data_IF_419368489491
#
_entry.id   IF_419368489491
#
_cell.length_a   1.000
_cell.length_b   1.000
_cell.length_c   1.000
_cell.angle_alpha   90.00
_cell.angle_beta   90.00
_cell.angle_gamma   90.00
#
_symmetry.space_group_name_H-M   'P 1'
#
loop_
_entity.id
_entity.type
_entity.pdbx_description
1 polymer ?
#
# COMPACT_ATOMS: atom_id res chain seq x y z
N UNK A 1 14.73 -35.64 -19.16
CA UNK A 1 15.56 -34.73 -18.19
C UNK A 1 14.32 -33.71 -18.18
N UNK A 2 13.47 -33.52 -16.94
CA UNK A 2 12.99 -32.48 -16.97
C UNK A 2 14.19 -31.50 -15.68
N UNK A 3 13.88 -30.57 -16.21
CA UNK A 3 15.01 -29.70 -15.58
C UNK A 3 14.00 -28.45 -15.13
N UNK A 4 13.96 -28.30 -13.42
CA UNK A 4 13.13 -27.48 -13.03
C UNK A 4 14.22 -26.86 -12.49
N UNK A 5 13.75 -25.32 -12.40
CA UNK A 5 15.08 -24.54 -12.34
C UNK A 5 14.38 -23.57 -11.25
N UNK A 6 15.30 -23.80 -10.16
CA UNK A 6 14.56 -23.27 -8.46
C UNK A 6 15.44 -21.68 -9.05
N UNK A 7 14.20 -20.89 -8.32
CA UNK A 7 15.00 -19.40 -7.84
C UNK A 7 15.17 -19.45 -6.97
N UNK A 8 16.16 -19.08 -6.31
CA UNK A 8 16.15 -18.58 -4.37
C UNK A 8 16.60 -16.98 -4.39
N UNK A 9 15.45 -16.48 -3.70
CA UNK A 9 15.23 -15.16 -3.75
C UNK A 9 15.74 -14.75 -1.84
N UNK A 10 16.33 -13.34 -1.90
CA UNK A 10 16.68 -12.80 -0.29
C UNK A 10 16.54 -11.71 -0.33
N UNK A 11 15.29 -11.20 0.97
CA UNK A 11 15.37 -9.85 1.07
C UNK A 11 16.63 -9.40 2.14
N UNK A 12 17.00 -8.21 1.31
CA UNK A 12 18.37 -7.84 2.16
C UNK A 12 17.58 -6.44 2.52
N UNK A 13 18.00 -6.03 3.89
CA UNK A 13 17.85 -4.62 4.29
C UNK A 13 18.62 -3.64 4.82
N UNK A 14 19.36 -3.08 4.04
CA UNK A 14 20.55 -2.20 4.51
C UNK A 14 19.85 -1.54 6.44
N UNK A 15 21.08 -1.47 6.91
CA UNK A 15 20.98 -1.26 8.27
C UNK A 15 22.14 -0.44 8.61
N UNK A 16 22.26 0.46 9.73
CA UNK A 16 23.48 1.43 10.05
C UNK A 16 24.17 0.18 10.69
N UNK A 17 23.86 -1.24 11.15
CA UNK A 17 24.83 -1.68 11.58
C UNK A 17 25.08 -2.71 10.24
N UNK A 18 24.35 -2.84 9.44
CA UNK A 18 24.94 -3.53 7.82
C UNK A 18 24.08 -4.00 7.49
N UNK A 19 23.90 -5.18 5.77
CA UNK A 19 23.18 -5.67 5.77
C UNK A 19 22.08 -6.84 6.56
N UNK A 20 21.39 -6.66 7.02
CA UNK A 20 20.28 -7.93 7.66
C UNK A 20 19.61 -8.58 6.60
N UNK A 21 19.83 -9.98 6.31
CA UNK A 21 19.00 -10.85 5.79
C UNK A 21 17.86 -11.45 6.47
N UNK A 22 16.79 -10.96 6.01
CA UNK A 22 15.20 -11.08 6.38
C UNK A 22 14.70 -12.14 5.29
N UNK A 23 14.41 -13.39 6.15
CA UNK A 23 14.12 -14.32 4.87
C UNK A 23 13.38 -15.44 5.89
N UNK A 24 12.17 -16.14 5.71
CA UNK A 24 11.33 -16.20 6.60
C UNK A 24 10.24 -16.99 6.22
N UNK A 25 9.75 -18.47 6.81
CA UNK A 25 8.53 -18.82 6.61
C UNK A 25 7.97 -18.56 5.82
N UNK A 26 7.60 -17.12 6.35
CA UNK A 26 6.29 -16.04 6.18
C UNK A 26 6.76 -15.66 5.09
N UNK A 27 7.95 -15.74 4.13
CA UNK A 27 8.03 -14.63 2.93
C UNK A 27 7.55 -15.09 2.04
N UNK A 28 6.16 -14.45 1.77
CA UNK A 28 5.41 -14.48 0.00
C UNK A 28 6.19 -13.96 -0.92
N UNK A 29 7.27 -14.62 -1.52
CA UNK A 29 7.78 -13.54 -2.73
C UNK A 29 7.06 -13.40 -3.67
N UNK A 30 5.72 -13.77 -3.75
CA UNK A 30 4.40 -13.33 -4.90
C UNK A 30 3.44 -11.76 -4.55
N UNK A 31 3.79 -11.65 -3.08
CA UNK A 31 3.94 -10.01 -3.04
C UNK A 31 4.48 -9.15 -3.31
N UNK A 32 5.69 -9.44 -3.80
CA UNK A 32 6.58 -8.07 -4.73
C UNK A 32 6.55 -8.40 -6.00
N UNK A 33 5.98 -10.03 -6.75
CA UNK A 33 6.43 -10.49 -8.30
C UNK A 33 4.86 -10.34 -8.86
N UNK A 34 3.91 -10.27 -8.15
CA UNK A 34 2.58 -10.50 -8.78
C UNK A 34 2.25 -11.52 -9.49
N UNK A 35 3.11 -12.48 -9.29
CA UNK A 35 3.41 -14.24 -10.42
C UNK A 35 1.94 -14.92 -9.35
N UNK A 36 1.07 -15.57 -10.51
CA UNK A 36 0.41 -16.77 -10.14
C UNK A 36 1.31 -18.12 -9.43
N UNK A 37 1.34 -18.75 -8.05
CA UNK A 37 1.77 -19.69 -8.14
C UNK A 37 1.02 -21.05 -7.88
N UNK A 38 0.93 -21.81 -8.85
CA UNK A 38 -0.18 -22.97 -8.53
C UNK A 38 0.48 -23.76 -7.17
N UNK A 39 -0.60 -24.66 -6.80
CA UNK A 39 -0.13 -24.99 -5.30
C UNK A 39 0.44 -26.23 -5.40
N UNK A 40 1.51 -25.75 -4.39
CA UNK A 40 2.86 -26.87 -4.35
C UNK A 40 2.65 -27.16 -2.82
N UNK A 41 3.55 -28.37 -2.91
CA UNK A 41 4.23 -28.69 -1.96
C UNK A 41 5.00 -28.85 -1.11
N UNK A 42 5.61 -28.43 0.51
CA UNK A 42 6.44 -27.88 0.34
C UNK A 42 7.59 -28.86 0.99
N UNK A 43 8.43 -28.68 0.54
CA UNK A 43 9.54 -29.83 0.62
C UNK A 43 10.55 -29.60 2.08
N UNK A 44 10.24 -30.80 3.07
CA UNK A 44 10.33 -30.86 4.39
C UNK A 44 11.97 -30.90 4.85
N UNK A 45 12.81 -31.51 3.73
CA UNK A 45 14.15 -31.53 3.77
C UNK A 45 14.76 -30.10 3.93
N UNK A 46 14.26 -29.26 3.47
CA UNK A 46 15.39 -28.23 3.08
C UNK A 46 14.59 -26.92 3.80
N UNK A 47 13.31 -27.38 4.61
CA UNK A 47 12.89 -26.36 5.69
C UNK A 47 13.35 -26.62 6.67
N UNK A 48 14.35 -27.79 7.24
CA UNK A 48 14.33 -28.17 8.98
C UNK A 48 15.31 -26.89 9.72
N UNK A 49 15.86 -26.26 8.94
CA UNK A 49 16.47 -24.88 10.14
C UNK A 49 15.94 -24.12 9.94
N UNK A 50 14.27 -23.57 9.39
CA UNK A 50 14.08 -22.38 9.52
C UNK A 50 13.11 -22.35 11.28
N UNK A 51 13.81 -21.65 12.03
CA UNK A 51 12.50 -21.31 13.33
C UNK A 51 11.62 -21.07 13.00
N UNK A 52 10.69 -21.49 14.06
CA UNK A 52 9.21 -21.49 14.29
C UNK A 52 9.04 -20.14 15.14
N UNK A 53 8.58 -19.18 15.05
CA UNK A 53 8.03 -18.41 15.91
C UNK A 53 6.61 -18.80 16.80
N UNK A 54 7.50 -19.42 18.35
CA UNK A 54 6.62 -19.63 19.00
C UNK A 54 6.19 -18.94 19.79
N UNK A 55 5.04 -18.79 19.61
CA UNK A 55 4.30 -17.70 20.74
C UNK A 55 4.13 -18.57 21.92
N UNK A 56 4.59 -18.45 23.25
CA UNK A 56 4.67 -19.29 24.17
C UNK A 56 2.99 -18.98 25.03
N UNK A 57 2.18 -20.21 24.60
CA UNK A 57 0.87 -20.32 25.15
C UNK A 57 0.99 -21.57 25.90
N UNK A 58 0.84 -21.34 27.18
CA UNK A 58 0.65 -21.95 28.15
C UNK A 58 -0.52 -23.13 27.85
N UNK A 59 -0.13 -24.29 27.91
CA UNK A 59 -1.21 -25.18 28.05
C UNK A 59 -1.67 -26.24 29.13
N UNK A 60 -3.27 -25.44 29.62
CA UNK A 60 -3.55 -26.38 30.62
C UNK A 60 -5.10 -26.58 30.36
N UNK A 61 -5.94 -26.31 28.89
CA UNK A 61 -7.39 -26.20 28.96
C UNK A 61 -7.94 -27.21 27.85
N UNK A 62 -6.65 -27.49 26.98
CA UNK A 62 -7.37 -28.42 25.84
C UNK A 62 -7.61 -30.02 25.80
N UNK A 63 -8.66 -30.13 26.72
CA UNK A 63 -8.90 -31.67 26.78
C UNK A 63 -10.69 -31.82 27.24
N UNK A 64 -11.20 -30.89 26.06
CA UNK A 64 -13.02 -31.35 26.34
C UNK A 64 -13.30 -31.84 24.65
N UNK A 65 -14.44 -32.33 24.68
CA UNK A 65 -14.95 -33.28 23.43
C UNK A 65 -15.31 -32.73 22.54
N UNK A 66 -15.45 -33.10 21.29
CA UNK A 66 -15.91 -32.72 20.09
C UNK A 66 -17.30 -31.78 19.96
N UNK A 67 -17.87 -31.83 20.56
CA UNK A 67 -18.94 -31.53 20.63
C UNK A 67 -19.48 -29.71 20.52
N UNK A 68 -18.77 -28.95 20.52
CA UNK A 68 -18.58 -27.27 20.42
C UNK A 68 -18.21 -26.79 19.45
N UNK A 69 -17.70 -27.52 18.10
CA UNK A 69 -17.82 -27.07 17.01
C UNK A 69 -18.57 -25.97 15.88
N UNK A 70 -19.55 -26.19 16.75
CA UNK A 70 -20.96 -25.63 16.44
C UNK A 70 -21.14 -24.11 16.42
N UNK A 71 -20.38 -23.24 17.60
CA UNK A 71 -20.53 -21.72 18.10
C UNK A 71 -18.83 -21.27 18.53
N UNK A 72 -18.29 -22.00 17.73
CA UNK A 72 -16.86 -21.00 17.18
C UNK A 72 -17.02 -20.47 16.04
N UNK A 73 -18.10 -20.11 15.44
CA UNK A 73 -18.09 -19.20 13.76
C UNK A 73 -17.92 -17.65 13.98
N UNK A 74 -18.14 -17.38 15.09
CA UNK A 74 -18.58 -16.12 15.69
C UNK A 74 -16.97 -15.13 16.21
N UNK A 75 -16.59 -15.02 15.95
CA UNK A 75 -14.71 -13.80 16.18
C UNK A 75 -13.91 -13.98 16.07
N UNK A 76 -14.20 -14.10 14.32
CA UNK A 76 -12.95 -13.35 13.19
C UNK A 76 -13.86 -12.05 13.05
N UNK A 77 -13.47 -11.07 13.91
CA UNK A 77 -12.89 -9.52 13.16
C UNK A 77 -12.73 -9.84 11.83
N UNK A 78 -13.18 -9.94 11.37
CA UNK A 78 -13.06 -9.35 9.32
C UNK A 78 -12.42 -7.90 9.36
N UNK A 79 -11.11 -7.65 9.81
CA UNK A 79 -10.27 -6.79 9.53
C UNK A 79 -10.40 -6.52 8.11
N UNK A 80 -11.77 -5.92 7.45
CA UNK A 80 -11.86 -5.60 6.27
C UNK A 80 -12.85 -4.10 6.65
N UNK A 81 -11.54 -3.27 6.68
CA UNK A 81 -12.44 -1.85 6.00
C UNK A 81 -13.41 -2.00 5.16
N UNK A 82 -14.48 -0.75 4.78
CA UNK A 82 -15.22 -0.09 3.65
C UNK A 82 -14.85 1.02 2.66
N UNK A 83 -15.62 1.18 1.84
CA UNK A 83 -15.26 2.58 1.55
C UNK A 83 -15.88 3.42 1.76
N UNK A 84 -16.95 3.15 2.39
CA UNK A 84 -17.36 4.41 3.37
C UNK A 84 -17.37 4.85 4.78
N UNK A 85 -16.45 3.62 5.38
CA UNK A 85 -15.62 4.42 6.80
C UNK A 85 -14.57 5.12 6.23
N UNK A 86 -13.61 4.60 4.82
CA UNK A 86 -12.31 5.42 4.71
C UNK A 86 -12.82 6.90 3.63
N UNK A 87 -14.35 7.10 3.02
CA UNK A 87 -14.96 8.27 2.43
C UNK A 87 -15.32 9.39 4.07
N UNK A 88 -15.50 8.47 5.14
CA UNK A 88 -15.92 9.10 7.09
C UNK A 88 -14.66 9.56 7.19
N UNK A 89 -13.34 8.90 6.79
CA UNK A 89 -12.25 9.41 7.51
C UNK A 89 -11.45 10.75 6.13
N UNK A 90 -11.63 10.67 5.14
CA UNK A 90 -11.60 11.29 4.02
C UNK A 90 -12.42 13.14 4.70
N UNK A 91 -13.62 12.64 5.04
CA UNK A 91 -14.45 13.94 5.33
C UNK A 91 -13.60 14.86 6.88
N UNK A 92 -12.87 14.53 7.59
CA UNK A 92 -11.83 15.45 8.17
C UNK A 92 -11.08 15.96 7.86
N UNK A 93 -10.59 15.52 6.33
CA UNK A 93 -9.50 16.17 5.93
C UNK A 93 -9.87 17.39 5.64
N UNK A 94 -9.28 18.61 5.94
CA UNK A 94 -9.92 20.04 5.72
C UNK A 94 -9.01 20.98 4.72
N UNK A 95 -7.51 20.55 4.90
CA UNK A 95 -6.41 21.09 4.38
C UNK A 95 -5.13 20.11 4.55
N UNK A 96 -4.18 20.24 3.56
CA UNK A 96 -3.01 19.56 3.93
C UNK A 96 -2.75 18.88 5.43
N UNK A 97 -2.67 19.75 5.91
CA UNK A 97 -2.10 19.75 7.15
C UNK A 97 -3.07 18.50 8.32
N UNK A 98 -4.13 18.25 7.40
CA UNK A 98 -4.53 17.17 8.08
C UNK A 98 -4.36 15.79 7.74
N UNK A 99 -3.59 15.31 6.64
CA UNK A 99 -3.12 14.39 5.83
C UNK A 99 -2.77 13.01 6.51
N UNK A 100 -1.76 13.74 7.47
CA UNK A 100 -1.00 12.73 8.56
C UNK A 100 -1.77 12.25 8.86
N UNK A 101 -2.85 12.82 9.97
CA UNK A 101 -4.26 12.07 10.51
C UNK A 101 -5.00 11.12 9.99
N UNK A 102 -5.65 12.05 8.93
CA UNK A 102 -6.14 10.40 7.88
C UNK A 102 -5.60 9.56 7.89
N UNK A 103 -4.37 9.39 7.21
CA UNK A 103 -3.08 8.46 7.13
C UNK A 103 -3.17 7.51 7.71
N UNK A 104 -2.56 8.05 9.11
CA UNK A 104 -2.89 6.93 10.16
C UNK A 104 -4.08 6.26 11.13
N UNK A 105 -5.25 7.57 10.58
CA UNK A 105 -6.50 6.43 10.78
C UNK A 105 -6.64 5.56 9.32
N UNK A 106 -6.73 5.29 8.07
CA UNK A 106 -7.14 4.68 7.38
C UNK A 106 -6.06 3.47 7.19
N UNK A 107 -4.88 3.48 8.16
CA UNK A 107 -3.92 2.31 8.28
C UNK A 107 -4.40 1.42 9.50
N UNK A 108 -4.94 2.29 10.49
CA UNK A 108 -5.47 1.46 11.77
C UNK A 108 -7.02 1.20 11.11
N UNK A 109 -7.81 1.19 10.08
CA UNK A 109 -9.04 0.73 9.76
C UNK A 109 -8.32 -0.83 8.55
N UNK A 110 -6.96 -0.89 8.63
CA UNK A 110 -6.52 -2.15 7.79
C UNK A 110 -5.56 -1.62 6.17
N UNK A 111 -5.97 -0.51 6.30
CA UNK A 111 -5.02 0.05 4.37
C UNK A 111 -3.83 0.42 4.68
N UNK A 112 -3.11 -0.61 3.33
CA UNK A 112 -1.62 -1.14 3.45
C UNK A 112 -1.22 -0.19 2.73
N UNK A 113 -2.21 -0.32 1.59
CA UNK A 113 -1.90 0.76 0.30
C UNK A 113 -2.78 0.84 -0.81
N UNK A 114 -2.75 2.06 -1.15
CA UNK A 114 -3.79 2.55 -2.52
C UNK A 114 -3.47 3.08 -3.09
N UNK A 115 -4.00 3.24 -4.63
CA UNK A 115 -3.71 3.50 -5.60
C UNK A 115 -4.79 4.46 -6.48
N UNK A 116 -4.00 5.94 -6.58
CA UNK A 116 -5.64 6.54 -7.35
C UNK A 116 -5.08 6.78 -8.62
N UNK A 117 -5.91 6.71 -9.70
CA UNK A 117 -5.67 6.47 -10.85
C UNK A 117 -5.95 8.14 -11.50
N UNK A 118 -4.51 8.84 -12.52
CA UNK A 118 -5.07 10.34 -12.89
C UNK A 118 -6.15 10.32 -13.67
N UNK A 119 -6.71 9.17 -14.58
CA UNK A 119 -7.60 9.33 -15.50
C UNK A 119 -8.73 10.03 -14.70
N UNK A 120 -9.72 9.53 -13.26
CA UNK A 120 -10.53 9.93 -13.27
C UNK A 120 -10.61 10.17 -11.72
N UNK A 121 -9.61 9.58 -10.97
CA UNK A 121 -9.57 9.84 -9.63
C UNK A 121 -10.57 8.51 -8.73
N UNK A 122 -10.43 7.64 -9.42
CA UNK A 122 -10.74 6.62 -8.43
C UNK A 122 -9.39 5.78 -7.87
N UNK A 123 -9.78 5.80 -6.99
CA UNK A 123 -8.79 4.86 -5.93
C UNK A 123 -9.27 3.18 -5.67
N UNK A 124 -7.82 2.73 -5.49
CA UNK A 124 -7.77 0.95 -5.26
C UNK A 124 -7.20 0.82 -4.11
N UNK A 125 -7.92 0.47 -3.18
CA UNK A 125 -7.57 0.43 -1.36
C UNK A 125 -7.31 -1.23 -1.23
N UNK A 126 -5.88 -1.41 -1.03
CA UNK A 126 -5.27 -2.96 -0.45
C UNK A 126 -5.48 -3.27 1.41
N UNK A 127 -5.64 -3.92 1.51
CA UNK A 127 -5.41 -4.52 3.07
C UNK A 127 -5.11 -5.82 2.91
N UNK A 128 -5.15 -6.68 4.30
CA UNK A 128 -4.64 -7.84 4.56
C UNK A 128 -5.43 -8.98 3.90
N UNK A 129 -4.39 -9.70 3.80
CA UNK A 129 -5.43 -11.49 3.20
C UNK A 129 -6.52 -11.09 1.68
N UNK A 130 -5.30 -10.33 1.01
CA UNK A 130 -5.76 -9.61 -0.38
C UNK A 130 -7.20 -9.04 -0.29
N UNK A 131 -8.04 -8.63 0.56
CA UNK A 131 -9.05 -7.36 0.96
C UNK A 131 -8.95 -6.27 -0.23
N UNK A 132 -9.27 -5.94 -1.20
CA UNK A 132 -9.40 -4.98 -2.10
C UNK A 132 -10.59 -4.47 -2.28
N UNK A 133 -10.56 -2.81 -2.62
CA UNK A 133 -11.85 -2.33 -2.12
C UNK A 133 -11.66 -1.09 -3.87
N UNK A 134 -12.37 -0.76 -4.49
CA UNK A 134 -12.23 0.47 -5.11
C UNK A 134 -12.99 1.59 -5.00
N UNK A 135 -13.23 3.02 -4.92
CA UNK A 135 -13.78 4.14 -4.88
C UNK A 135 -14.62 4.39 -6.35
N UNK A 136 -15.31 5.13 -6.56
CA UNK A 136 -16.04 5.60 -8.19
C UNK A 136 -15.35 6.60 -8.36
N UNK A 137 -15.09 6.41 -9.92
CA UNK A 137 -14.76 8.31 -10.90
C UNK A 137 -15.13 9.00 -9.64
N UNK A 138 -14.13 10.30 -10.06
CA UNK A 138 -14.50 11.83 -9.28
C UNK A 138 -14.77 12.48 -10.50
N UNK A 139 -14.25 12.56 -11.72
CA UNK A 139 -14.79 13.60 -13.22
C UNK A 139 -14.78 12.60 -14.47
N UNK A 140 -15.27 13.18 -15.15
CA UNK A 140 -14.90 12.41 -16.10
C UNK A 140 -13.45 12.50 -16.87
N UNK A 141 -13.47 11.58 -17.34
CA UNK A 141 -11.46 10.80 -18.22
C UNK A 141 -11.11 12.35 -18.62
N UNK A 142 -9.85 11.87 -18.20
CA UNK A 142 -8.61 12.63 -18.98
C UNK A 142 -7.38 11.98 -19.30
N UNK A 143 -7.35 12.46 -20.19
CA UNK A 143 -6.45 11.86 -21.48
C UNK A 143 -5.14 11.88 -20.67
N UNK A 144 -4.17 11.06 -20.97
CA UNK A 144 -2.86 10.99 -19.91
C UNK A 144 -2.01 10.77 -21.23
N UNK A 145 -0.94 11.56 -20.82
CA UNK A 145 0.19 11.77 -22.06
C UNK A 145 1.11 10.39 -21.76
N UNK A 146 1.03 10.38 -23.32
CA UNK A 146 2.05 8.79 -23.84
C UNK A 146 3.46 8.41 -23.14
N UNK A 147 4.36 9.98 -23.09
CA UNK A 147 5.33 10.43 -22.51
C UNK A 147 5.47 10.97 -21.05
N UNK A 148 5.86 10.29 -20.71
CA UNK A 148 6.11 11.25 -19.16
C UNK A 148 7.29 12.10 -19.02
N UNK A 149 7.12 13.15 -18.47
CA UNK A 149 8.41 14.40 -18.56
C UNK A 149 8.49 14.91 -16.76
N UNK A 150 9.27 13.61 -16.50
CA UNK A 150 9.97 14.19 -15.28
C UNK A 150 10.24 15.34 -14.64
N UNK A 151 10.76 16.05 -15.46
CA UNK A 151 11.44 17.88 -14.59
C UNK A 151 9.87 18.34 -14.46
N UNK A 152 9.16 18.42 -15.83
CA UNK A 152 7.49 19.46 -15.90
C UNK A 152 6.78 18.62 -14.27
N UNK A 153 6.62 17.32 -13.82
CA UNK A 153 5.89 16.92 -13.16
C UNK A 153 6.52 17.41 -12.20
N UNK A 154 7.85 17.52 -11.57
CA UNK A 154 8.41 17.92 -10.50
C UNK A 154 8.21 19.17 -10.24
N UNK A 155 8.03 20.15 -11.46
CA UNK A 155 7.48 21.40 -11.05
C UNK A 155 6.14 21.50 -10.62
N UNK A 156 5.54 20.81 -11.37
CA UNK A 156 3.92 21.62 -11.12
C UNK A 156 3.52 20.33 -9.65
N UNK A 157 4.78 19.17 -9.13
CA UNK A 157 4.00 18.88 -7.93
C UNK A 157 4.52 19.83 -6.58
N UNK A 158 5.33 20.21 -6.89
CA UNK A 158 6.01 21.19 -6.13
C UNK A 158 5.19 22.71 -5.88
N UNK A 159 4.78 22.75 -6.78
CA UNK A 159 3.93 23.84 -7.07
C UNK A 159 2.51 23.63 -5.99
N UNK A 160 1.89 22.46 -6.81
CA UNK A 160 0.74 22.13 -6.04
C UNK A 160 1.24 22.04 -4.25
N UNK A 161 2.23 21.59 -4.00
CA UNK A 161 2.46 21.15 -2.49
C UNK A 161 2.63 22.62 -1.97
N UNK A 162 3.00 23.23 -2.65
CA UNK A 162 3.00 25.11 -2.30
C UNK A 162 1.23 25.52 -2.03
N UNK A 163 0.24 24.51 -2.47
CA UNK A 163 -0.87 25.26 -2.14
C UNK A 163 -1.32 26.23 -3.45
N UNK A 164 -0.58 26.27 -4.58
CA UNK A 164 -0.84 27.04 -5.58
C UNK A 164 -1.83 26.87 -6.83
N UNK A 165 -1.82 25.34 -6.56
CA UNK A 165 -3.53 24.59 -7.82
C UNK A 165 -3.96 23.69 -6.83
N UNK A 166 -5.53 23.90 -7.09
CA UNK A 166 -6.43 22.75 -6.52
C UNK A 166 -6.00 21.31 -7.11
N UNK A 167 -6.84 20.37 -6.68
CA UNK A 167 -6.47 18.83 -7.04
C UNK A 167 -7.16 18.57 -8.75
N UNK A 168 -7.76 19.48 -9.01
CA UNK A 168 -8.18 18.80 -10.71
C UNK A 168 -7.28 19.45 -11.31
N UNK A 169 -7.16 20.35 -11.58
CA UNK A 169 -5.79 21.46 -11.80
C UNK A 169 -4.12 20.20 -11.65
N UNK A 170 -4.40 19.85 -10.38
CA UNK A 170 -2.97 19.26 -10.29
C UNK A 170 -3.17 17.52 -10.90
N UNK A 171 -4.15 16.70 -10.91
CA UNK A 171 -4.65 15.85 -11.83
C UNK A 171 -4.29 15.97 -13.23
N UNK A 172 -4.72 17.44 -13.71
CA UNK A 172 -4.40 17.71 -15.06
C UNK A 172 -2.78 17.88 -15.43
N UNK A 173 -2.35 18.71 -14.44
CA UNK A 173 -0.63 18.46 -14.75
C UNK A 173 -0.20 17.45 -14.63
N UNK A 174 -0.59 16.20 -14.02
CA UNK A 174 -0.35 14.79 -13.92
C UNK A 174 -0.59 14.44 -15.29
N UNK A 175 -1.41 14.61 -15.87
CA UNK A 175 -2.36 13.82 -17.11
C UNK A 175 -1.58 14.55 -18.47
N UNK A 176 -0.78 15.78 -18.23
CA UNK A 176 -0.17 16.45 -19.32
C UNK A 176 1.18 15.97 -19.31
N UNK A 177 1.73 15.53 -17.86
CA UNK A 177 2.94 15.19 -17.83
C UNK A 177 3.38 13.66 -17.88
N UNK A 178 2.13 13.09 -18.22
CA UNK A 178 2.40 11.64 -18.59
C UNK A 178 2.38 10.43 -17.38
N UNK A 179 1.87 11.31 -16.29
CA UNK A 179 1.67 10.28 -14.90
C UNK A 179 0.42 10.13 -14.36
N UNK A 180 0.35 8.83 -14.94
CA UNK A 180 -0.82 7.86 -15.33
C UNK A 180 -1.28 7.72 -13.57
N UNK A 181 -1.02 7.35 -12.56
CA UNK A 181 -1.21 6.95 -11.06
C UNK A 181 -0.71 7.66 -9.98
N UNK A 182 -0.93 7.59 -8.86
CA UNK A 182 0.14 7.41 -7.67
C UNK A 182 -0.20 6.41 -6.72
N UNK A 183 0.46 5.95 -5.86
CA UNK A 183 0.51 4.32 -5.09
C UNK A 183 1.06 4.90 -3.71
N UNK A 184 0.54 4.92 -2.82
CA UNK A 184 0.82 5.09 -1.17
C UNK A 184 0.49 4.51 -0.42
N UNK A 185 2.02 3.87 -0.09
CA UNK A 185 2.13 2.80 0.45
C UNK A 185 2.16 2.74 2.25
N UNK A 186 1.43 2.34 2.98
CA UNK A 186 1.23 3.18 4.69
C UNK A 186 2.48 1.99 5.52
N UNK A 187 2.88 1.07 4.95
CA UNK A 187 3.94 0.62 6.00
C UNK A 187 4.94 1.48 5.56
N UNK A 188 5.81 1.64 4.19
CA UNK A 188 6.72 2.22 4.20
C UNK A 188 6.63 3.74 4.00
N UNK A 189 5.25 4.45 3.96
CA UNK A 189 5.09 5.85 4.11
C UNK A 189 5.91 6.54 2.90
N UNK A 190 5.30 6.06 2.06
CA UNK A 190 5.55 6.64 0.78
C UNK A 190 4.65 6.62 -0.12
N UNK A 191 4.97 8.39 -0.81
CA UNK A 191 3.87 8.06 -2.55
C UNK A 191 4.67 8.11 -3.92
N UNK A 192 4.37 7.66 -4.24
CA UNK A 192 5.18 6.67 -5.67
C UNK A 192 4.24 6.94 -7.09
N UNK A 193 4.55 7.56 -7.63
CA UNK A 193 3.84 8.36 -9.24
C UNK A 193 4.93 7.39 -10.38
N UNK A 194 3.58 7.04 -11.02
CA UNK A 194 3.90 6.15 -12.15
C UNK A 194 3.71 6.70 -13.59
N UNK A 195 4.13 6.33 -14.83
CA UNK A 195 3.64 6.21 -16.06
C UNK A 195 2.67 5.19 -16.39
N UNK A 196 2.16 5.16 -17.61
CA UNK A 196 1.41 4.12 -17.84
C UNK A 196 2.24 2.85 -18.20
N UNK A 197 3.49 2.90 -19.01
CA UNK A 197 4.70 2.17 -18.88
C UNK A 197 5.02 1.46 -17.43
N UNK A 198 4.10 1.82 -16.10
CA UNK A 198 4.64 1.21 -15.06
C UNK A 198 6.05 2.20 -14.56
N UNK A 199 6.75 3.28 -15.31
CA UNK A 199 8.23 3.48 -14.78
C UNK A 199 7.37 4.33 -13.88
N UNK A 200 8.60 3.77 -13.03
CA UNK A 200 8.36 4.94 -11.50
C UNK A 200 9.17 6.18 -12.00
N UNK A 201 8.54 7.73 -11.59
CA UNK A 201 9.06 8.62 -12.17
C UNK A 201 9.47 9.17 -11.06
N UNK A 202 8.74 8.99 -9.80
CA UNK A 202 9.31 9.88 -8.19
C UNK A 202 8.60 8.98 -7.55
N UNK A 203 9.48 8.91 -6.35
CA UNK A 203 8.87 8.70 -4.95
C UNK A 203 9.13 9.62 -3.96
N UNK A 204 8.16 10.07 -2.96
CA UNK A 204 8.67 11.13 -1.57
C UNK A 204 7.51 10.12 -0.66
N UNK A 205 8.57 10.64 0.61
CA UNK A 205 8.55 10.41 1.91
C UNK A 205 7.51 11.05 2.54
N UNK A 206 6.31 10.29 2.86
CA UNK A 206 5.10 11.06 3.85
C UNK A 206 5.98 11.23 5.00
N UNK A 207 5.51 12.78 5.57
CA UNK A 207 5.76 12.74 6.83
C UNK A 207 5.23 12.09 7.96
N UNK A 208 5.65 11.85 8.86
CA UNK A 208 4.81 11.18 10.37
C UNK A 208 5.13 12.47 11.19
N UNK A 209 4.21 12.35 11.74
CA UNK A 209 4.13 12.67 13.07
C UNK A 209 5.27 12.86 13.97
N UNK A 210 6.08 11.98 14.24
CA UNK A 210 6.95 11.42 15.27
C UNK A 210 8.82 11.90 14.02
N UNK A 211 8.58 12.41 13.36
CA UNK A 211 9.35 12.96 12.51
C UNK A 211 9.53 14.21 11.98
N UNK A 212 10.20 15.35 12.85
CA UNK A 212 10.02 16.96 12.93
C UNK A 212 11.06 17.21 11.73
N UNK A 213 10.39 16.68 10.48
CA UNK A 213 11.53 17.31 8.83
C UNK A 213 10.43 17.08 7.68
N UNK A 214 9.56 18.34 7.86
CA UNK A 214 9.01 18.36 6.55
C UNK A 214 8.04 18.36 5.97
N UNK A 215 7.04 19.73 6.21
CA UNK A 215 5.64 20.03 6.14
C UNK A 215 4.78 19.87 4.57
N UNK A 216 5.61 19.34 4.24
CA UNK A 216 5.71 19.13 2.40
C UNK A 216 4.27 18.06 1.53
N UNK A 217 4.28 17.47 1.94
CA UNK A 217 3.23 16.17 1.91
C UNK A 217 1.75 16.51 1.83
N UNK A 218 1.54 17.18 2.69
CA UNK A 218 0.08 17.44 3.26
C UNK A 218 -0.96 17.91 2.39
N UNK A 219 -0.09 18.89 1.37
CA UNK A 219 -1.22 19.52 0.57
C UNK A 219 -1.73 18.17 -1.00
N UNK A 220 -0.91 17.72 -0.91
CA UNK A 220 -1.07 16.71 -2.24
C UNK A 220 -2.09 15.38 -1.80
N UNK A 221 -2.68 14.91 -1.14
CA UNK A 221 -3.86 14.43 -0.77
C UNK A 221 -5.10 14.94 -0.45
N UNK A 222 -5.20 16.03 0.18
CA UNK A 222 -6.51 16.42 0.70
C UNK A 222 -7.48 17.56 -0.03
N UNK A 223 -7.29 17.90 -1.22
CA UNK A 223 -7.78 18.66 -2.38
C UNK A 223 -8.90 17.68 -2.70
N UNK A 224 -9.41 16.26 -2.82
CA UNK A 224 -10.26 15.61 -3.28
C UNK A 224 -11.54 16.12 -2.84
N UNK A 225 -11.67 16.96 -2.34
CA UNK A 225 -13.29 17.31 -2.31
C UNK A 225 -13.99 18.32 -3.11
N UNK A 226 -15.16 16.99 -3.64
CA UNK A 226 -16.14 18.13 -4.64
C UNK A 226 -17.06 18.85 -3.91
#
# INVERSE_FOLDING_TARGET
CLCISMFSFQFIQKTFAGNLLINSKSFNPVAVFRAVIADGTVDQEHTKEWDVMSVVRDSEHFNKPKTELKAISTNLQEESFTIAQIEQEHEKVKSGADFPQYIQAIKKLGVEEFVTHVSDSHTQYYGHNGHQLSSKAKYEPLVVAAVSHKKKFTKYLKMHQAGQTDYLSFCRHCAETGIDRWMVNLSLMTCSYYDQKDQLILTESIPNSELHYGQFIANFLTNNSC
#
